data_IF_145596329183
#
_entry.id   IF_145596329183
#
_cell.length_a   1.000
_cell.length_b   1.000
_cell.length_c   1.000
_cell.angle_alpha   90.00
_cell.angle_beta   90.00
_cell.angle_gamma   90.00
#
_symmetry.space_group_name_H-M   'P 1'
#
loop_
_entity.id
_entity.type
_entity.pdbx_description
1 polymer ?
#
# COMPACT_ATOMS: atom_id res chain seq x y z
N UNK A 1 13.69 20.09 6.33
CA UNK A 1 11.95 19.77 6.79
C UNK A 1 11.91 20.06 8.20
N UNK A 2 10.74 20.74 8.70
CA UNK A 2 10.18 21.17 10.07
C UNK A 2 10.16 19.91 11.04
N UNK A 3 10.65 20.08 12.28
CA UNK A 3 10.68 18.62 13.50
C UNK A 3 8.71 18.34 13.26
N UNK A 4 7.79 19.43 12.87
CA UNK A 4 6.36 18.41 12.50
C UNK A 4 6.33 17.77 11.58
N UNK A 5 6.86 18.55 10.38
CA UNK A 5 6.73 17.43 9.09
C UNK A 5 7.43 16.00 9.07
N UNK A 6 8.61 16.08 10.02
CA UNK A 6 9.52 14.98 10.30
C UNK A 6 8.88 13.97 10.90
N UNK A 7 8.35 14.14 12.02
CA UNK A 7 7.28 13.47 13.16
C UNK A 7 6.46 12.96 11.63
N UNK A 8 5.46 13.62 11.53
CA UNK A 8 4.07 13.20 10.47
C UNK A 8 4.56 12.18 9.56
N UNK A 9 6.11 12.07 9.15
CA UNK A 9 6.95 11.26 7.92
C UNK A 9 6.81 10.07 8.87
N UNK A 10 7.56 10.01 10.37
CA UNK A 10 7.75 9.21 10.79
C UNK A 10 7.05 8.06 11.49
N UNK A 11 5.53 9.14 11.84
CA UNK A 11 3.89 8.08 12.07
C UNK A 11 2.96 7.85 10.77
N UNK A 12 3.49 8.21 10.10
CA UNK A 12 2.90 7.77 8.58
C UNK A 12 3.55 6.53 8.06
N UNK A 13 5.03 6.50 8.38
CA UNK A 13 5.77 5.56 7.79
C UNK A 13 5.79 3.83 9.14
N UNK A 14 5.23 4.32 9.97
CA UNK A 14 4.73 3.42 11.23
C UNK A 14 3.29 3.03 10.87
N UNK A 15 2.22 3.57 10.42
CA UNK A 15 1.08 3.39 10.21
C UNK A 15 1.23 2.34 8.62
N UNK A 16 1.37 2.86 7.82
CA UNK A 16 1.38 2.51 6.46
C UNK A 16 2.77 1.42 5.88
N UNK A 17 3.75 1.19 6.35
CA UNK A 17 4.72 0.50 6.60
C UNK A 17 4.81 -0.22 7.83
N UNK A 18 5.58 0.26 8.65
CA UNK A 18 5.70 -0.85 9.54
C UNK A 18 4.53 -2.04 10.59
N UNK A 19 4.06 -1.32 10.84
CA UNK A 19 2.34 -1.67 10.99
C UNK A 19 1.47 -1.92 10.16
N UNK A 20 1.72 -1.94 8.98
CA UNK A 20 0.51 -1.97 7.83
C UNK A 20 0.15 -3.83 8.27
N UNK A 21 0.04 -4.84 8.80
CA UNK A 21 -0.63 -5.58 9.01
C UNK A 21 -2.02 -5.48 9.83
N UNK A 22 -1.28 -4.81 10.97
CA UNK A 22 -2.54 -4.26 11.97
C UNK A 22 -3.12 -3.63 11.42
N UNK A 23 -2.66 -2.37 10.91
CA UNK A 23 -3.77 -1.39 10.29
C UNK A 23 -4.48 -1.89 9.58
N UNK A 24 -4.49 -2.82 8.12
CA UNK A 24 -5.25 -3.53 7.60
C UNK A 24 -6.46 -4.23 8.10
N UNK A 25 -5.67 -5.05 9.43
CA UNK A 25 -6.65 -5.69 10.66
C UNK A 25 -7.61 -4.85 11.51
N UNK A 26 -7.10 -3.60 11.71
CA UNK A 26 -8.12 -2.84 12.46
C UNK A 26 -8.93 -1.89 11.08
N UNK A 27 -8.64 -1.99 10.41
CA UNK A 27 -9.40 -1.24 8.53
C UNK A 27 -10.60 -2.33 8.41
N UNK A 28 -10.24 -3.26 8.92
CA UNK A 28 -11.38 -4.28 8.10
C UNK A 28 -11.00 -5.01 6.58
N UNK A 29 -9.27 -4.56 6.27
CA UNK A 29 -9.13 -4.41 5.12
C UNK A 29 -8.58 -6.44 4.83
N UNK A 30 -9.62 -7.02 4.14
CA UNK A 30 -9.30 -8.76 3.84
C UNK A 30 -8.77 -8.72 3.29
N UNK A 31 -7.18 -10.03 3.03
CA UNK A 31 -7.02 -10.05 1.81
C UNK A 31 -8.40 -11.73 1.34
N UNK A 32 -8.47 -12.33 -0.55
CA UNK A 32 -9.24 -12.69 -0.49
C UNK A 32 -8.34 -14.02 -0.11
N UNK A 33 -8.85 -15.39 0.46
CA UNK A 33 -8.25 -16.87 0.62
C UNK A 33 -8.13 -17.17 -0.77
N UNK A 34 -7.10 -18.36 -0.68
CA UNK A 34 -6.33 -19.06 -1.53
C UNK A 34 -7.66 -19.45 -3.13
N UNK A 35 -8.48 -20.23 -1.79
CA UNK A 35 -9.98 -20.58 -2.43
C UNK A 35 -11.10 -19.30 -3.39
N UNK A 36 -10.65 -18.57 -2.64
CA UNK A 36 -11.62 -16.93 -3.54
C UNK A 36 -10.33 -17.03 -4.77
N UNK A 37 -9.43 -16.66 -4.42
CA UNK A 37 -8.36 -16.22 -5.72
C UNK A 37 -8.46 -16.96 -6.63
N UNK A 38 -8.59 -18.64 -5.89
CA UNK A 38 -8.49 -19.74 -7.79
C UNK A 38 -9.90 -19.65 -8.21
N UNK A 39 -10.77 -19.52 -7.77
CA UNK A 39 -12.53 -19.53 -7.89
C UNK A 39 -12.50 -18.12 -8.61
N UNK A 40 -12.48 -17.12 -8.62
CA UNK A 40 -12.04 -15.64 -9.15
C UNK A 40 -11.08 -15.82 -10.36
N UNK A 41 -10.30 -16.70 -10.54
CA UNK A 41 -9.29 -16.89 -11.50
C UNK A 41 -9.87 -17.98 -12.61
N UNK A 42 -10.56 -19.23 -12.21
CA UNK A 42 -11.54 -19.91 -12.61
C UNK A 42 -12.74 -19.67 -13.36
N UNK A 43 -13.20 -18.35 -13.63
CA UNK A 43 -14.27 -17.53 -13.97
C UNK A 43 -13.56 -16.35 -14.72
N UNK A 44 -11.91 -16.34 -15.01
CA UNK A 44 -11.81 -14.85 -15.58
C UNK A 44 -11.90 -13.70 -15.41
N UNK A 45 -11.96 -13.46 -13.67
CA UNK A 45 -12.22 -12.39 -12.99
C UNK A 45 -11.33 -12.15 -12.07
N UNK A 46 -9.76 -12.39 -13.08
CA UNK A 46 -8.45 -12.44 -12.00
C UNK A 46 -8.51 -10.72 -11.70
N UNK A 47 -8.21 -10.35 -10.77
CA UNK A 47 -7.49 -8.94 -9.96
C UNK A 47 -6.18 -9.21 -10.45
N UNK A 48 -6.10 -7.49 -11.29
CA UNK A 48 -4.53 -6.89 -10.53
C UNK A 48 -4.02 -7.14 -9.24
N UNK A 49 -3.15 -7.43 -8.82
CA UNK A 49 -2.96 -7.63 -7.12
C UNK A 49 -2.17 -5.85 -7.05
N UNK A 50 -3.24 -4.91 -6.52
CA UNK A 50 -2.69 -3.64 -6.23
C UNK A 50 -1.62 -3.22 -5.07
N UNK A 51 -1.68 -4.12 -4.42
CA UNK A 51 -0.38 -4.16 -3.73
C UNK A 51 0.00 -5.91 -3.16
N UNK A 52 1.11 -6.29 -3.67
CA UNK A 52 1.81 -7.77 -3.56
C UNK A 52 1.50 -8.19 -1.66
N UNK A 53 1.28 -9.37 -2.02
CA UNK A 53 1.06 -10.12 -0.54
C UNK A 53 2.25 -9.62 0.52
N UNK A 54 3.68 -9.94 0.21
CA UNK A 54 4.59 -8.94 0.88
C UNK A 54 4.26 -7.52 0.70
N UNK A 55 4.02 -6.53 0.52
CA UNK A 55 3.92 -5.48 0.34
C UNK A 55 3.49 -4.57 1.45
N UNK A 56 3.61 -3.32 1.35
CA UNK A 56 2.83 -2.18 2.04
C UNK A 56 2.20 -1.08 1.22
N UNK A 57 1.46 -0.29 2.11
CA UNK A 57 0.77 0.65 1.01
C UNK A 57 2.12 1.85 0.93
N UNK A 58 3.02 1.97 1.43
CA UNK A 58 4.38 2.86 1.29
C UNK A 58 5.09 2.08 -0.09
N UNK A 59 5.58 0.95 0.29
CA UNK A 59 6.06 -0.57 -0.89
C UNK A 59 4.94 -1.57 -1.58
N UNK A 60 4.41 -1.16 -2.48
CA UNK A 60 3.62 -2.18 -2.54
C UNK A 60 3.90 -3.26 -3.13
N UNK A 61 5.24 -3.12 -3.94
CA UNK A 61 5.84 -4.46 -4.46
C UNK A 61 5.49 -5.05 -5.92
N UNK A 62 4.30 -4.21 -6.76
CA UNK A 62 3.78 -4.21 -7.36
C UNK A 62 4.50 -3.74 -9.07
N UNK A 63 4.65 -4.53 -10.15
CA UNK A 63 5.15 -3.75 -10.94
C UNK A 63 4.63 -2.23 -11.68
N UNK A 64 2.99 -2.22 -11.95
CA UNK A 64 2.34 -0.72 -11.99
C UNK A 64 1.64 -0.02 -10.85
N UNK A 65 2.75 0.59 -9.74
CA UNK A 65 2.02 1.29 -8.87
C UNK A 65 1.49 2.82 -9.22
N UNK A 66 0.65 2.92 -10.32
CA UNK A 66 -0.26 4.23 -10.60
C UNK A 66 -1.32 3.63 -11.03
N UNK A 67 -1.53 2.27 -11.50
CA UNK A 67 -2.98 1.43 -11.35
C UNK A 67 -3.72 1.71 -10.23
N UNK A 68 -4.65 1.98 -10.17
CA UNK A 68 -5.50 1.25 -8.72
C UNK A 68 -5.17 2.21 -7.28
N UNK A 69 -5.72 3.36 -7.96
CA UNK A 69 -6.46 3.83 -6.04
C UNK A 69 -6.52 5.34 -6.51
N UNK A 70 -6.94 6.12 -7.76
CA UNK A 70 -6.65 7.52 -7.55
C UNK A 70 -5.88 8.03 -7.57
N UNK A 71 -5.31 9.03 -6.34
CA UNK A 71 -4.38 9.55 -5.68
C UNK A 71 -3.38 9.09 -5.27
N UNK A 72 -3.31 7.39 -5.20
CA UNK A 72 -2.25 7.04 -4.10
C UNK A 72 -1.07 6.98 -4.92
N UNK A 73 -0.78 6.05 -6.37
CA UNK A 73 0.70 6.86 -7.01
C UNK A 73 1.21 8.67 -6.88
N UNK A 74 -0.14 9.13 -7.12
CA UNK A 74 0.35 10.82 -6.59
C UNK A 74 0.95 10.85 -5.42
N UNK A 75 0.53 10.32 -4.62
CA UNK A 75 1.14 10.61 -3.00
C UNK A 75 2.24 9.74 -2.66
N UNK A 76 2.60 8.81 -3.18
CA UNK A 76 4.00 7.96 -3.04
C UNK A 76 4.91 8.93 -3.94
N UNK A 77 4.49 9.48 -4.73
CA UNK A 77 5.78 10.15 -5.55
C UNK A 77 6.09 11.34 -4.89
N UNK A 78 4.84 12.25 -4.40
CA UNK A 78 5.45 13.36 -3.26
C UNK A 78 5.66 12.73 -2.04
N UNK A 79 5.46 11.51 -1.36
CA UNK A 79 5.82 11.40 -0.45
C UNK A 79 7.64 11.10 -0.80
N UNK A 80 7.98 10.29 -2.01
CA UNK A 80 9.68 9.84 -1.87
C UNK A 80 10.28 11.06 -2.23
N UNK A 81 9.55 12.14 -3.06
CA UNK A 81 10.42 13.01 -3.17
C UNK A 81 10.55 14.06 -1.93
N UNK A 82 9.83 14.16 -0.91
CA UNK A 82 10.00 14.27 0.17
C UNK A 82 11.00 14.09 1.43
N UNK A 83 10.97 12.64 1.27
CA UNK A 83 11.82 11.81 1.84
C UNK A 83 13.50 11.77 0.98
N UNK A 84 13.79 12.14 -0.24
CA UNK A 84 14.70 12.62 -0.91
C UNK A 84 15.38 13.74 0.02
N UNK A 85 14.60 15.13 -0.08
CA UNK A 85 15.18 16.08 0.28
C UNK A 85 15.28 16.27 1.52
N UNK A 86 15.54 15.21 2.71
CA UNK A 86 15.34 15.24 3.66
C UNK A 86 17.16 14.97 4.53
#
# INVERSE_FOLDING_TARGET
>A
MSPETKEFIAAFEQVFDADWMHTKEMLGIRSETPEQKKAAAAMGLESIPIISDDGTFINPKVEDETEDWGNRGRLLAAYRKLKQTS
#
